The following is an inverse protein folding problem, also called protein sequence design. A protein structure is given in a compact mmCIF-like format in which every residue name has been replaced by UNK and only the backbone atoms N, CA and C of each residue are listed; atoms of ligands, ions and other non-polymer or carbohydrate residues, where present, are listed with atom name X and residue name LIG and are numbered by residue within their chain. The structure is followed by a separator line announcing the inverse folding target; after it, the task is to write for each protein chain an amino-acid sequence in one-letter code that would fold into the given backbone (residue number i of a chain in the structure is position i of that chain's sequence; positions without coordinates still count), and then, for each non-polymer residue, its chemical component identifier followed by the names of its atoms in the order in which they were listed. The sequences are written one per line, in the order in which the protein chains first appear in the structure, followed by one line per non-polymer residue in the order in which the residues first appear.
data_IF_709894226534
#
_entry.id   IF_709894226534
#
_cell.length_a   1.000
_cell.length_b   1.000
_cell.length_c   1.000
_cell.angle_alpha   90.00
_cell.angle_beta   90.00
_cell.angle_gamma   90.00
#
_symmetry.space_group_name_H-M   'P 1'
#
loop_
_entity.id
_entity.type
_entity.pdbx_description
1 polymer ?
#
# COMPACT_ATOMS: atom_id res chain seq x y z
N UNK A 1 -21.56 13.46 17.47
CA UNK A 1 -20.16 13.86 16.86
C UNK A 1 -20.70 13.50 15.58
N UNK A 2 -20.90 14.65 14.45
CA UNK A 2 -20.59 14.38 12.92
C UNK A 2 -19.37 14.62 12.15
N UNK A 3 -18.92 13.64 11.79
CA UNK A 3 -17.41 13.91 11.14
C UNK A 3 -17.92 14.80 9.96
N UNK A 4 -17.85 15.77 9.13
CA UNK A 4 -18.47 16.71 8.27
C UNK A 4 -16.88 16.28 7.33
N UNK A 5 -16.87 14.98 6.53
CA UNK A 5 -16.20 15.07 5.67
C UNK A 5 -16.11 16.35 4.30
N UNK A 6 -15.78 16.88 3.84
CA UNK A 6 -15.06 17.87 3.12
C UNK A 6 -15.39 16.75 1.45
N UNK A 7 -15.84 16.84 0.81
CA UNK A 7 -16.20 16.37 -0.64
C UNK A 7 -15.38 17.42 -1.19
N UNK A 8 -14.41 16.96 -1.65
CA UNK A 8 -13.51 17.48 -3.05
C UNK A 8 -14.20 18.36 -3.68
N UNK A 9 -14.63 19.50 -3.31
CA UNK A 9 -15.23 21.07 -3.97
C UNK A 9 -14.25 21.51 -4.58
N UNK A 10 -13.95 21.18 -5.77
CA UNK A 10 -13.01 22.20 -6.74
C UNK A 10 -13.65 23.75 -7.13
N UNK A 11 -12.89 24.38 -6.31
CA UNK A 11 -13.00 25.71 -6.68
C UNK A 11 -12.08 26.56 -6.83
N UNK A 12 -11.18 26.67 -7.46
CA UNK A 12 -10.38 28.07 -8.22
C UNK A 12 -10.30 27.96 -9.79
N UNK A 13 -10.68 29.04 -10.22
CA UNK A 13 -10.24 29.28 -11.14
C UNK A 13 -8.65 29.55 -11.23
N UNK A 14 -8.06 28.68 -12.08
CA UNK A 14 -6.51 28.93 -12.47
C UNK A 14 -6.27 28.94 -13.57
N UNK A 15 -6.28 29.64 -14.40
CA UNK A 15 -5.49 29.40 -15.68
C UNK A 15 -4.53 29.30 -15.41
N UNK A 16 -3.66 28.24 -15.32
CA UNK A 16 -2.37 27.67 -15.55
C UNK A 16 -2.54 26.38 -16.69
N UNK A 17 -1.63 25.91 -17.78
CA UNK A 17 -1.55 25.52 -18.60
C UNK A 17 -2.51 24.24 -18.53
N UNK A 18 -2.57 23.14 -19.63
CA UNK A 18 -3.58 21.88 -19.75
C UNK A 18 -2.15 20.84 -20.12
N UNK A 19 -1.36 21.11 -19.08
CA UNK A 19 -0.18 19.83 -19.06
C UNK A 19 -0.89 19.13 -17.73
N UNK A 20 -1.41 18.12 -18.55
CA UNK A 20 -2.38 16.80 -17.76
C UNK A 20 -1.27 16.61 -16.73
N UNK A 21 -1.66 16.84 -14.95
CA UNK A 21 -1.12 16.72 -14.20
C UNK A 21 -1.07 15.42 -14.12
N UNK A 22 0.22 14.53 -13.64
CA UNK A 22 0.50 13.12 -13.63
C UNK A 22 1.36 12.64 -12.54
N UNK A 23 -0.25 12.86 -11.53
CA UNK A 23 -0.54 12.61 -9.80
C UNK A 23 0.08 11.00 -9.94
N UNK A 24 1.31 10.75 -9.13
CA UNK A 24 1.35 9.30 -8.68
C UNK A 24 1.22 9.20 -7.06
N UNK A 25 1.39 8.06 -6.28
CA UNK A 25 1.53 7.76 -5.34
C UNK A 25 2.75 6.77 -5.31
N UNK A 26 3.49 7.70 -4.57
CA UNK A 26 4.88 7.03 -3.80
C UNK A 26 5.38 6.52 -2.19
N UNK A 27 5.80 5.15 -2.35
CA UNK A 27 6.27 4.62 -1.22
C UNK A 27 7.96 5.73 -0.48
N UNK A 28 8.00 6.18 0.32
CA UNK A 28 9.25 7.01 0.67
C UNK A 28 10.13 6.59 0.77
N UNK A 29 9.38 5.37 2.40
CA UNK A 29 10.46 4.67 2.74
C UNK A 29 10.22 3.09 1.97
N UNK A 30 11.83 2.82 2.43
CA UNK A 30 12.43 1.36 2.13
C UNK A 30 11.82 0.38 3.12
N UNK A 31 10.98 -0.73 3.16
CA UNK A 31 10.89 -1.81 3.45
C UNK A 31 12.34 -2.45 3.87
N UNK A 32 11.97 -2.86 5.44
CA UNK A 32 12.78 -3.90 6.01
C UNK A 32 12.91 -5.28 5.29
N UNK A 33 14.20 -6.04 5.48
CA UNK A 33 14.76 -7.05 3.92
C UNK A 33 14.00 -8.13 4.81
N UNK A 34 13.79 -8.19 6.01
CA UNK A 34 13.38 -9.39 6.63
C UNK A 34 12.01 -8.98 7.33
N UNK A 35 10.73 -9.32 6.46
CA UNK A 35 9.63 -9.33 6.67
C UNK A 35 9.04 -10.94 7.66
N UNK A 36 8.29 -10.93 8.54
CA UNK A 36 7.66 -12.61 9.12
C UNK A 36 6.57 -12.21 8.86
N UNK A 37 5.33 -13.28 9.26
CA UNK A 37 4.29 -13.78 9.07
C UNK A 37 4.33 -13.54 10.91
N UNK A 38 2.88 -12.66 11.48
CA UNK A 38 3.07 -11.91 12.54
C UNK A 38 3.36 -10.63 13.14
N UNK A 39 4.25 -10.13 12.76
CA UNK A 39 5.18 -9.00 13.27
C UNK A 39 4.64 -7.99 11.75
N UNK A 40 4.64 -6.78 12.79
CA UNK A 40 4.69 -5.45 12.24
C UNK A 40 5.03 -5.39 10.91
N UNK A 41 5.05 -4.81 9.87
CA UNK A 41 5.55 -4.18 8.76
C UNK A 41 6.03 -3.43 9.14
N UNK A 42 7.68 -3.02 8.77
CA UNK A 42 8.57 -1.91 8.96
C UNK A 42 9.59 -1.27 8.03
N UNK A 43 9.31 -0.16 8.04
CA UNK A 43 10.48 0.05 7.46
C UNK A 43 11.97 -0.10 7.45
N UNK A 44 12.88 0.02 6.65
CA UNK A 44 14.23 -0.18 7.28
C UNK A 44 15.13 0.48 8.26
N UNK A 45 15.51 -0.18 9.60
CA UNK A 45 16.09 0.17 10.43
C UNK A 45 14.51 0.30 11.49
N UNK A 46 13.17 0.11 11.56
CA UNK A 46 12.40 0.40 12.43
C UNK A 46 11.26 1.57 11.88
N UNK A 47 12.20 2.15 10.94
CA UNK A 47 11.21 3.19 10.57
C UNK A 47 9.74 2.85 10.33
N UNK A 48 8.71 4.23 10.47
CA UNK A 48 7.72 4.19 10.38
C UNK A 48 7.05 4.38 8.23
N UNK A 49 6.62 3.78 7.61
CA UNK A 49 6.42 3.63 6.06
C UNK A 49 5.12 4.97 6.00
N UNK A 50 6.17 5.96 5.47
CA UNK A 50 5.73 6.91 4.82
C UNK A 50 5.43 6.81 3.41
N UNK A 51 4.24 7.30 3.20
CA UNK A 51 3.89 7.70 1.39
C UNK A 51 3.02 9.09 1.03
N UNK A 52 3.33 8.73 -0.19
CA UNK A 52 3.20 10.60 -0.90
C UNK A 52 2.83 10.88 -1.83
N UNK A 53 1.57 11.62 -1.99
CA UNK A 53 1.67 11.77 -3.44
C UNK A 53 1.98 13.07 -3.91
N UNK A 54 3.06 12.57 -5.57
CA UNK A 54 3.86 13.68 -6.02
C UNK A 54 3.32 13.53 -7.53
N UNK A 55 3.52 14.53 -8.21
CA UNK A 55 4.12 15.02 -9.55
C UNK A 55 4.68 14.03 -10.12
N UNK A 56 4.62 13.50 -11.05
CA UNK A 56 5.52 12.38 -11.88
C UNK A 56 6.50 13.03 -12.84
N UNK A 57 5.89 14.02 -13.18
CA UNK A 57 6.69 15.27 -14.25
C UNK A 57 7.85 16.15 -13.25
N UNK A 58 7.58 16.58 -12.22
CA UNK A 58 8.57 17.43 -11.37
C UNK A 58 8.67 16.89 -9.82
N UNK A 59 8.39 15.49 -10.19
CA UNK A 59 8.59 14.46 -8.71
C UNK A 59 8.83 15.61 -7.36
N UNK A 60 7.85 16.86 -7.46
CA UNK A 60 7.27 17.16 -6.16
C UNK A 60 6.35 17.20 -5.55
N UNK A 61 6.39 16.82 -4.31
CA UNK A 61 4.98 16.38 -3.28
C UNK A 61 3.84 17.41 -3.36
N UNK A 62 2.73 17.07 -3.78
CA UNK A 62 1.70 17.65 -3.97
C UNK A 62 1.01 18.28 -2.51
N UNK A 63 1.57 19.22 -2.43
CA UNK A 63 1.15 19.97 -0.62
C UNK A 63 -0.28 20.64 -0.31
N UNK A 64 -1.06 21.32 -1.28
CA UNK A 64 -1.86 22.41 -1.44
C UNK A 64 -2.87 22.21 -2.33
N UNK A 65 -3.13 21.10 -3.41
CA UNK A 65 -4.51 20.67 -3.80
C UNK A 65 -5.45 19.97 -3.27
N UNK A 66 -6.73 19.59 -3.79
CA UNK A 66 -7.31 18.56 -2.94
C UNK A 66 -7.17 17.58 -3.06
N UNK A 67 -6.35 16.92 -4.25
CA UNK A 67 -5.54 15.44 -3.87
C UNK A 67 -4.98 15.40 -2.62
N UNK A 68 -4.65 16.37 -2.26
CA UNK A 68 -3.42 16.12 -0.92
C UNK A 68 -4.06 15.51 0.39
N UNK A 69 -4.81 15.87 0.46
CA UNK A 69 -5.99 15.05 1.49
C UNK A 69 -6.79 13.63 1.09
N UNK A 70 -6.26 13.40 -0.14
CA UNK A 70 -7.02 12.38 -0.22
C UNK A 70 -6.73 10.68 0.44
N UNK A 71 -8.01 9.79 0.67
CA UNK A 71 -7.62 8.59 1.50
C UNK A 71 -6.75 7.68 0.59
N UNK A 72 -6.04 6.76 0.99
CA UNK A 72 -5.92 5.70 0.62
C UNK A 72 -6.12 4.44 0.93
N UNK A 73 -6.68 3.14 0.25
CA UNK A 73 -6.48 1.97 0.45
C UNK A 73 -5.37 1.31 0.56
N UNK A 74 -4.74 0.26 1.57
CA UNK A 74 -3.61 -0.42 1.34
C UNK A 74 -4.11 -2.01 0.80
N UNK A 75 -3.16 -2.64 0.11
CA UNK A 75 -3.27 -3.80 -0.79
C UNK A 75 -2.64 -4.71 -0.95
N UNK A 76 -2.09 -6.04 -1.04
CA UNK A 76 -1.33 -6.56 -1.42
C UNK A 76 -1.26 -6.76 -2.95
N UNK A 77 -0.02 -7.05 -3.34
CA UNK A 77 0.13 -7.36 -4.52
C UNK A 77 1.23 -8.51 -4.92
N UNK A 78 0.92 -9.14 -6.02
CA UNK A 78 1.98 -10.01 -6.07
C UNK A 78 3.43 -9.99 -6.66
N UNK A 79 4.54 -10.29 -6.22
CA UNK A 79 5.97 -9.54 -6.19
C UNK A 79 6.40 -9.71 -7.73
N UNK A 80 5.99 -10.47 -8.76
CA UNK A 80 5.73 -10.88 -9.84
C UNK A 80 5.41 -9.36 -10.54
N UNK A 81 5.17 -8.10 -10.09
CA UNK A 81 4.42 -7.28 -10.42
C UNK A 81 5.82 -5.94 -10.97
N UNK A 82 6.30 -6.88 -11.76
CA UNK A 82 7.49 -5.41 -12.27
C UNK A 82 7.54 -4.79 -13.42
N UNK A 83 6.64 -4.13 -13.64
CA UNK A 83 6.33 -2.87 -13.96
C UNK A 83 7.56 -1.56 -13.61
N UNK A 84 8.60 -1.83 -13.66
CA UNK A 84 9.77 -1.22 -12.66
C UNK A 84 10.23 -0.02 -13.78
N UNK A 85 10.21 -0.30 -15.19
CA UNK A 85 10.32 0.27 -16.02
C UNK A 85 9.27 1.34 -17.19
N UNK A 86 8.58 0.92 -16.67
CA UNK A 86 6.59 1.16 -17.46
C UNK A 86 6.17 1.43 -16.26
N UNK A 87 6.19 2.47 -15.12
CA UNK A 87 4.97 2.79 -14.68
C UNK A 87 3.98 3.86 -15.35
N UNK A 88 3.39 3.09 -16.01
CA UNK A 88 2.08 3.24 -16.68
C UNK A 88 1.47 2.28 -17.29
N UNK A 89 0.89 1.72 -15.89
CA UNK A 89 -0.41 0.68 -16.03
C UNK A 89 -1.75 0.97 -15.54
N UNK A 90 -2.24 0.67 -16.50
CA UNK A 90 -4.42 0.20 -15.97
C UNK A 90 -4.66 0.37 -14.63
N UNK A 91 -5.67 0.86 -14.17
CA UNK A 91 -6.31 0.42 -13.03
C UNK A 91 -6.55 -0.99 -13.09
N UNK A 92 -7.02 -1.14 -14.09
CA UNK A 92 -7.61 -2.93 -14.03
C UNK A 92 -6.63 -3.54 -13.90
N UNK A 93 -5.26 -3.11 -14.77
CA UNK A 93 -3.56 -4.16 -14.53
C UNK A 93 -3.67 -4.34 -13.31
N UNK A 94 -3.66 -3.07 -12.30
CA UNK A 94 -2.90 -2.94 -11.33
C UNK A 94 -4.01 -4.28 -10.18
N UNK A 95 -5.39 -3.80 -10.07
CA UNK A 95 -6.35 -4.68 -9.66
C UNK A 95 -6.16 -6.69 -10.15
N UNK A 96 -5.57 -6.65 -10.99
CA UNK A 96 -5.59 -8.05 -11.43
C UNK A 96 -4.21 -8.61 -10.97
N UNK A 97 -3.38 -7.98 -10.62
CA UNK A 97 -2.48 -8.51 -9.43
C UNK A 97 -2.34 -8.58 -7.83
N UNK A 98 -3.88 -8.08 -7.70
CA UNK A 98 -3.71 -7.58 -6.49
C UNK A 98 -4.20 -9.13 -5.74
N UNK A 99 -3.32 -9.61 -4.77
CA UNK A 99 -2.99 -10.80 -3.87
C UNK A 99 -4.80 -11.04 -3.31
N UNK A 100 -5.34 -11.84 -3.28
CA UNK A 100 -6.34 -12.62 -1.99
C UNK A 100 -5.78 -13.14 -0.99
N UNK A 101 -6.45 -13.79 0.45
CA UNK A 101 -6.23 -14.64 0.89
C UNK A 101 -6.56 -16.29 0.27
N UNK A 102 -5.73 -17.09 0.72
CA UNK A 102 -6.03 -18.60 0.51
C UNK A 102 -7.24 -19.06 1.18
N UNK A 103 -8.30 -19.70 -0.07
CA UNK A 103 -9.75 -19.74 0.43
C UNK A 103 -9.92 -20.85 1.81
N UNK A 104 -10.26 -19.78 2.82
CA UNK A 104 -10.49 -20.86 4.37
C UNK A 104 -9.63 -20.33 4.86
N UNK A 105 -8.51 -19.06 4.63
CA UNK A 105 -7.87 -18.42 5.33
C UNK A 105 -8.14 -17.03 5.81
N UNK A 106 -7.52 -16.70 6.94
CA UNK A 106 -7.41 -15.20 7.13
C UNK A 106 -7.59 -14.05 6.58
N UNK A 107 -7.60 -12.92 6.30
CA UNK A 107 -7.31 -12.05 5.58
C UNK A 107 -5.92 -11.57 5.41
N UNK A 108 -5.28 -11.99 4.30
CA UNK A 108 -3.70 -12.14 3.62
C UNK A 108 -2.73 -11.05 4.94
N UNK A 109 -3.26 -9.62 4.91
CA UNK A 109 -2.83 -8.64 5.16
C UNK A 109 -3.70 -7.80 6.50
N UNK A 110 -3.70 -7.51 7.66
CA UNK A 110 -4.53 -7.46 9.08
C UNK A 110 -3.85 -5.86 9.57
N UNK A 111 -4.46 -5.11 9.91
CA UNK A 111 -4.36 -4.00 11.11
C UNK A 111 -5.20 -2.71 10.37
N UNK A 112 -4.28 -1.57 10.23
CA UNK A 112 -4.59 -0.20 9.70
C UNK A 112 -4.51 -0.06 7.90
N UNK A 113 -5.40 -0.94 7.50
CA UNK A 113 -5.46 -1.08 5.85
C UNK A 113 -5.93 0.43 5.35
N UNK A 114 -5.95 1.25 6.21
CA UNK A 114 -6.33 2.43 5.23
C UNK A 114 -5.47 4.29 5.67
N UNK A 115 -5.68 4.92 4.99
CA UNK A 115 -4.11 6.18 5.64
C UNK A 115 -4.91 7.26 4.28
N UNK A 116 -4.86 8.16 5.54
CA UNK A 116 -5.69 9.59 4.66
C UNK A 116 -4.24 10.23 4.51
N UNK A 117 -3.67 11.04 3.51
CA UNK A 117 -2.96 11.49 3.13
C UNK A 117 -2.94 13.61 3.63
N UNK A 118 -2.13 13.61 4.61
CA UNK A 118 -2.46 15.08 5.00
C UNK A 118 -0.99 16.10 4.27
N UNK A 119 -1.52 16.94 3.67
CA UNK A 119 -0.80 17.84 2.72
C UNK A 119 0.68 17.30 1.42
N UNK A 120 -0.18 16.16 1.11
CA UNK A 120 -0.02 15.32 0.07
C UNK A 120 1.32 13.96 0.48
N UNK A 121 1.16 13.70 2.10
CA UNK A 121 2.05 13.03 2.72
C UNK A 121 1.06 12.15 3.88
N UNK A 122 1.47 10.63 4.10
CA UNK A 122 0.79 10.14 4.89
C UNK A 122 2.08 8.72 5.29
N UNK A 123 1.47 8.31 6.99
CA UNK A 123 2.21 7.36 6.90
C UNK A 123 1.57 6.17 7.60
N UNK A 124 2.18 4.79 7.08
CA UNK A 124 0.77 3.97 7.45
C UNK A 124 1.29 3.04 8.36
N UNK A 125 -0.18 2.44 8.90
CA UNK A 125 -0.20 2.49 10.67
C UNK A 125 0.00 0.49 10.59
N UNK A 126 -0.38 -0.12 11.47
CA UNK A 126 -0.20 -1.07 11.76
C UNK A 126 -0.39 -2.35 10.84
N UNK A 127 0.42 -3.23 10.05
CA UNK A 127 -0.07 -3.64 8.97
C UNK A 127 0.98 -5.21 9.40
N UNK A 128 0.02 -6.59 9.47
CA UNK A 128 0.81 -7.31 9.84
C UNK A 128 0.33 -8.49 8.65
N UNK A 129 0.75 -9.36 8.42
CA UNK A 129 0.72 -10.25 7.33
C UNK A 129 0.61 -11.42 8.01
N UNK A 130 -0.56 -12.39 7.34
CA UNK A 130 -1.11 -13.49 8.11
C UNK A 130 -0.62 -14.52 7.51
N UNK A 131 -0.15 -15.10 6.21
CA UNK A 131 0.72 -15.65 5.57
C UNK A 131 2.12 -15.33 5.20
N UNK A 132 2.45 -16.82 4.68
CA UNK A 132 3.77 -16.31 4.01
C UNK A 132 3.51 -16.08 2.91
N UNK A 133 4.84 -15.53 1.91
CA UNK A 133 4.76 -15.30 0.46
C UNK A 133 5.15 -16.35 -0.19
N UNK A 134 5.60 -18.12 0.27
CA UNK A 134 6.19 -18.76 0.15
C UNK A 134 5.05 -19.51 -1.07
N UNK A 135 3.95 -19.50 -0.78
CA UNK A 135 2.48 -19.81 -1.67
C UNK A 135 2.28 -19.48 -3.22
N UNK A 136 2.89 -18.29 -3.04
CA UNK A 136 2.49 -17.70 -4.37
C UNK A 136 4.11 -18.03 -5.56
N UNK A 137 3.41 -17.91 -6.79
CA UNK A 137 4.62 -17.74 -7.52
C UNK A 137 6.04 -17.28 -7.91
N UNK A 138 5.58 -15.88 -7.58
CA UNK A 138 6.72 -14.92 -7.39
C UNK A 138 7.69 -15.24 -5.95
N UNK A 139 7.12 -16.10 -5.25
CA UNK A 139 7.49 -16.27 -3.64
C UNK A 139 7.73 -14.67 -2.70
N UNK A 140 7.13 -13.28 -3.26
CA UNK A 140 7.24 -12.43 -2.85
C UNK A 140 5.88 -11.56 -2.90
N UNK A 141 5.88 -10.40 -2.16
CA UNK A 141 4.70 -9.36 -2.29
C UNK A 141 5.09 -8.02 -2.33
N UNK A 142 4.35 -7.27 -2.94
CA UNK A 142 4.44 -5.95 -3.00
C UNK A 142 3.50 -4.79 -1.81
N UNK A 143 3.54 -4.14 -1.54
CA UNK A 143 2.67 -2.86 -1.02
C UNK A 143 2.00 -2.35 -1.99
N UNK A 144 0.72 -2.65 -2.38
CA UNK A 144 -0.01 -1.17 -2.96
C UNK A 144 -0.50 -0.38 -2.58
N UNK A 145 -0.68 0.60 -3.00
CA UNK A 145 -1.98 1.69 -2.60
C UNK A 145 -2.37 2.34 -3.27
N UNK A 146 -3.78 2.49 -3.22
CA UNK A 146 -4.97 2.96 -4.17
C UNK A 146 -5.21 3.93 -3.78
N UNK A 147 -6.87 5.21 -4.58
CA UNK A 147 -6.96 5.80 -4.02
C UNK A 147 -8.70 4.77 -3.47
N UNK A 148 -8.88 5.62 -2.27
CA UNK A 148 -10.25 4.98 -1.69
C UNK A 148 -11.29 5.18 -2.55
N UNK A 149 -12.26 3.99 -2.54
CA UNK A 149 -13.67 4.45 -3.77
C UNK A 149 -14.51 5.85 -3.30
N UNK A 150 -14.53 6.80 -4.00
CA UNK A 150 -15.46 7.71 -3.84
C UNK A 150 -14.38 9.21 -3.38
N UNK A 151 -13.25 8.64 -3.83
CA UNK A 151 -11.95 10.01 -3.60
C UNK A 151 -11.75 10.39 -4.95
N UNK A 152 -11.47 11.61 -5.35
CA UNK A 152 -10.91 11.83 -6.50
C UNK A 152 -11.32 11.72 -7.95
N UNK A 153 -12.69 11.37 -8.22
CA UNK A 153 -13.32 10.76 -9.28
C UNK A 153 -12.88 11.59 -10.58
N UNK A 154 -12.54 12.89 -10.65
CA UNK A 154 -12.19 13.22 -11.58
C UNK A 154 -10.66 13.69 -12.29
N UNK A 155 -10.05 13.16 -10.94
CA UNK A 155 -8.57 13.18 -11.52
C UNK A 155 -7.69 12.09 -11.36
N UNK A 156 -7.01 11.80 -11.95
CA UNK A 156 -6.32 10.21 -12.73
C UNK A 156 -5.00 10.21 -11.34
N UNK A 157 -4.94 9.80 -10.12
CA UNK A 157 -4.30 9.60 -9.20
C UNK A 157 -3.94 7.98 -9.41
N UNK A 158 -2.48 7.52 -9.99
CA UNK A 158 -1.68 6.41 -9.95
C UNK A 158 -1.65 5.82 -9.04
N UNK A 159 -1.46 4.60 -8.57
CA UNK A 159 -1.29 3.78 -7.69
C UNK A 159 -0.23 3.74 -7.31
N UNK A 160 0.38 3.18 -6.05
CA UNK A 160 1.69 3.57 -5.91
C UNK A 160 2.03 2.15 -5.62
N UNK A 161 3.64 1.20 -5.20
CA UNK A 161 3.99 0.14 -4.68
C UNK A 161 5.26 0.25 -4.50
N UNK A 162 5.36 -0.46 -3.28
CA UNK A 162 6.62 -0.65 -2.87
C UNK A 162 7.59 -2.06 -3.83
N UNK A 163 8.28 -2.11 -3.71
CA UNK A 163 9.56 -2.81 -3.77
C UNK A 163 8.97 -3.91 -3.79
N UNK A 164 9.40 -5.78 -4.48
CA UNK A 164 8.96 -6.71 -3.97
C UNK A 164 9.56 -7.54 -2.68
N UNK A 165 9.43 -7.86 -1.72
CA UNK A 165 9.69 -8.45 -0.33
C UNK A 165 9.55 -9.85 0.28
N UNK A 166 10.43 -10.67 0.57
CA UNK A 166 9.73 -12.30 1.01
C UNK A 166 9.21 -11.89 2.25
N UNK A 167 7.73 -12.40 2.64
CA UNK A 167 7.24 -12.74 3.72
C UNK A 167 7.94 -13.82 4.27
N UNK A 168 8.63 -14.67 5.54
CA UNK A 168 8.65 -15.22 6.00
C UNK A 168 7.99 -16.26 6.71
N UNK A 169 7.93 -17.33 6.78
CA UNK A 169 6.93 -17.60 8.53
C UNK A 169 7.45 -17.56 9.53
N UNK A 170 7.21 -17.11 10.95
CA UNK A 170 8.06 -17.28 12.11
C UNK A 170 7.82 -18.56 12.26
N UNK A 171 8.05 -19.19 11.82
CA UNK A 171 8.43 -20.79 12.52
C UNK A 171 9.86 -20.75 12.70
N UNK A 172 9.72 -20.95 14.54
CA UNK A 172 10.73 -21.02 15.28
C UNK A 172 10.37 -20.68 16.59
N UNK A 173 9.80 -21.17 16.88
CA UNK A 173 9.28 -21.82 18.01
C UNK A 173 8.23 -22.98 18.05
N UNK A 174 8.46 -23.88 17.56
CA UNK A 174 8.77 -25.41 18.21
C UNK A 174 7.88 -25.98 19.39
N UNK A 175 7.38 -25.19 19.89
CA UNK A 175 6.02 -25.84 20.71
C UNK A 175 6.02 -26.90 20.43
N UNK A 176 6.95 -28.17 20.71
CA UNK A 176 6.85 -29.40 20.42
C UNK A 176 5.35 -30.12 21.49
N UNK A 177 4.55 -30.03 21.31
CA UNK A 177 3.26 -30.94 22.23
C UNK A 177 3.80 -32.43 21.60
N UNK A 178 4.88 -32.65 22.70
CA UNK A 178 4.84 -34.16 23.08
C UNK A 178 3.77 -34.44 24.06
N UNK A 179 2.82 -35.09 23.47
CA UNK A 179 1.59 -35.47 23.93
C UNK A 179 2.26 -37.02 24.11
N UNK A 180 2.82 -36.61 26.21
CA UNK A 180 3.48 -38.08 26.61
C UNK A 180 2.22 -38.63 27.14
N UNK A 181 1.32 -39.82 26.57
CA UNK A 181 0.50 -40.61 27.10
C UNK A 181 1.39 -41.48 28.03
N UNK A 182 1.09 -41.06 29.12
CA UNK A 182 1.64 -42.06 30.22
C UNK A 182 0.55 -42.71 30.93
N UNK A 183 0.85 -44.50 30.34
CA UNK A 183 -0.33 -45.53 30.67
C UNK A 183 -1.83 -45.15 30.64
#
# INVERSE_FOLDING_TARGET
MVVFWRECRANAKSTAKNDARNLQLQVQTKLSVSIFTGKKLEGKGGTRISVALIDANTRDVITSDPESSVKLDIVVLEGDFNKEDEDNWAQEEFEKYMVKERQGKAPLLTGNLQVTLKGGVGELGELIFTDNSSWTRSKKFRIGLKVAPDFCKNTRIREGKTNAFRVKEHRGECRSFIVLYRL
#
